data_IF_411081924852
#
_entry.id   IF_411081924852
#
_cell.length_a   1.000
_cell.length_b   1.000
_cell.length_c   1.000
_cell.angle_alpha   90.00
_cell.angle_beta   90.00
_cell.angle_gamma   90.00
#
_symmetry.space_group_name_H-M   'P 1'
#
loop_
_entity.id
_entity.type
_entity.pdbx_description
1 polymer ?
#
# COMPACT_ATOMS: atom_id res chain seq x y z
N UNK A 1 -7.85 13.15 -1.36
CA UNK A 1 -6.83 13.77 -1.73
C UNK A 1 -6.04 13.50 -0.39
N UNK A 2 -6.59 13.42 0.66
CA UNK A 2 -5.49 13.18 1.94
C UNK A 2 -4.66 12.09 2.03
N UNK A 3 -5.28 10.44 1.29
CA UNK A 3 -4.63 9.82 1.01
C UNK A 3 -3.02 9.74 0.53
N UNK A 4 -3.43 10.58 -0.49
CA UNK A 4 -1.83 10.49 -1.83
C UNK A 4 -0.87 11.64 -1.02
N UNK A 5 -1.33 12.78 -0.60
CA UNK A 5 -0.35 13.48 0.49
C UNK A 5 0.30 12.87 1.84
N UNK A 6 -0.57 11.72 2.31
CA UNK A 6 0.29 11.33 3.75
C UNK A 6 0.93 10.40 3.00
N UNK A 7 0.51 9.81 1.93
CA UNK A 7 1.29 8.82 1.50
C UNK A 7 3.16 9.65 1.09
N UNK A 8 2.83 10.80 -0.04
CA UNK A 8 4.06 11.35 -0.37
C UNK A 8 4.90 11.69 0.64
N UNK A 9 4.17 12.66 2.02
CA UNK A 9 4.87 12.86 3.06
C UNK A 9 5.36 11.46 4.01
N UNK A 10 4.97 10.73 3.96
CA UNK A 10 5.70 9.63 4.65
C UNK A 10 6.66 8.53 3.72
N UNK A 11 6.62 8.80 2.51
CA UNK A 11 8.01 8.08 1.75
C UNK A 11 9.00 9.72 1.76
N UNK A 12 8.62 10.60 1.51
CA UNK A 12 9.22 11.40 1.29
C UNK A 12 10.38 12.08 2.42
N UNK A 13 9.32 11.73 3.84
CA UNK A 13 10.42 11.76 5.38
C UNK A 13 11.44 10.55 5.12
N UNK A 14 10.89 9.28 4.89
CA UNK A 14 11.18 8.21 5.17
C UNK A 14 13.22 8.28 4.39
N UNK A 15 13.02 9.25 3.02
CA UNK A 15 14.02 9.26 1.96
C UNK A 15 14.91 10.12 2.66
N UNK A 16 14.24 11.42 2.99
CA UNK A 16 14.87 12.55 3.62
C UNK A 16 16.10 11.51 4.88
N UNK A 17 15.36 11.00 5.49
CA UNK A 17 15.73 10.26 6.83
C UNK A 17 16.99 9.45 6.26
N UNK A 18 16.78 8.80 5.31
CA UNK A 18 17.78 7.98 4.72
C UNK A 18 18.90 8.50 3.93
N UNK A 19 18.23 9.50 3.54
CA UNK A 19 19.30 10.47 2.76
C UNK A 19 20.56 11.14 4.12
N UNK A 20 19.77 11.43 5.16
CA UNK A 20 20.61 12.07 6.34
C UNK A 20 21.24 11.09 6.97
N UNK A 21 21.61 9.99 6.43
CA UNK A 21 22.17 9.16 7.57
C UNK A 21 23.63 8.54 6.19
N UNK A 22 23.29 8.90 4.95
CA UNK A 22 24.26 8.52 3.91
C UNK A 22 25.49 10.14 3.57
N UNK A 23 24.55 11.47 3.88
CA UNK A 23 25.06 12.86 3.80
C UNK A 23 25.82 13.07 5.27
N UNK A 24 25.76 12.26 5.89
CA UNK A 24 25.93 12.57 7.54
C UNK A 24 24.80 13.94 8.37
N UNK A 25 24.06 14.34 7.68
CA UNK A 25 23.28 15.56 7.62
C UNK A 25 22.41 15.40 8.70
N UNK A 26 22.55 16.55 10.06
CA UNK A 26 21.61 16.35 11.24
C UNK A 26 19.88 16.95 10.75
N UNK A 27 20.72 17.96 9.67
CA UNK A 27 19.24 18.85 9.37
C UNK A 27 18.50 18.15 8.59
N UNK A 28 18.75 17.28 7.71
CA UNK A 28 18.23 16.39 7.17
C UNK A 28 17.42 15.36 7.68
N UNK A 29 18.16 14.89 8.98
CA UNK A 29 17.33 13.82 10.02
C UNK A 29 16.54 15.02 10.39
N UNK A 30 16.31 15.69 10.95
CA UNK A 30 15.44 16.71 11.72
C UNK A 30 14.33 16.62 10.91
N UNK A 31 14.36 17.33 9.37
CA UNK A 31 13.42 17.53 8.45
C UNK A 31 12.31 16.57 8.05
N UNK A 32 13.49 15.10 8.21
CA UNK A 32 12.65 13.87 7.91
C UNK A 32 11.73 13.63 8.79
N UNK A 33 12.37 14.00 9.95
CA UNK A 33 11.14 13.51 11.39
C UNK A 33 9.93 14.50 11.19
N UNK A 34 10.20 15.52 10.76
CA UNK A 34 9.41 17.10 10.65
C UNK A 34 8.20 16.23 9.47
N UNK A 35 8.80 15.94 8.96
CA UNK A 35 7.70 15.54 7.31
C UNK A 35 7.56 14.52 7.10
N UNK A 36 7.39 13.05 8.70
CA UNK A 36 7.36 12.19 8.82
C UNK A 36 6.17 12.33 9.43
N UNK A 37 6.38 13.34 10.64
CA UNK A 37 5.18 13.57 11.57
C UNK A 37 4.15 13.93 11.08
N UNK A 38 4.46 14.93 9.71
CA UNK A 38 3.16 15.67 9.26
C UNK A 38 1.92 14.33 8.17
N UNK A 39 2.94 13.52 7.96
CA UNK A 39 1.99 12.46 7.71
C UNK A 39 0.88 11.85 8.33
N UNK A 40 1.15 11.59 9.62
CA UNK A 40 -0.27 11.19 10.66
C UNK A 40 -1.26 12.09 11.01
N UNK A 41 -0.76 13.34 10.70
CA UNK A 41 -1.93 14.81 10.96
C UNK A 41 -2.87 14.58 9.89
N UNK A 42 -2.30 13.64 8.54
CA UNK A 42 -3.66 13.26 7.95
C UNK A 42 -4.00 12.24 7.85
N UNK A 43 -3.75 11.14 8.25
CA UNK A 43 -3.93 9.78 8.97
C UNK A 43 -3.86 9.38 9.73
N UNK A 44 -4.19 8.69 10.47
CA UNK A 44 -3.54 7.83 11.76
C UNK A 44 -2.85 7.04 11.51
N UNK A 45 -2.97 5.67 10.88
CA UNK A 45 -2.78 4.93 10.17
C UNK A 45 -1.51 4.33 10.06
N UNK A 46 -0.75 5.79 9.42
CA UNK A 46 0.57 6.32 9.18
C UNK A 46 1.70 6.18 10.91
N UNK A 47 0.90 6.42 11.58
CA UNK A 47 1.28 6.29 13.05
C UNK A 47 2.20 4.79 13.34
N UNK A 48 1.47 3.76 12.89
CA UNK A 48 1.13 2.51 12.95
C UNK A 48 2.61 2.12 12.12
N UNK A 49 2.69 2.45 11.38
CA UNK A 49 3.83 2.35 10.03
C UNK A 49 5.01 2.68 10.15
N UNK A 50 4.78 3.85 10.89
CA UNK A 50 6.07 4.88 11.16
C UNK A 50 6.73 4.12 12.77
N UNK A 51 5.89 3.57 13.54
CA UNK A 51 6.25 2.68 14.72
C UNK A 51 6.78 1.96 14.27
N UNK A 52 6.09 0.94 13.54
CA UNK A 52 7.05 -0.10 13.22
C UNK A 52 7.90 -0.05 12.55
N UNK A 53 7.95 1.31 11.61
CA UNK A 53 9.32 1.06 10.70
C UNK A 53 10.96 1.48 12.09
N UNK A 54 10.71 1.87 13.18
CA UNK A 54 11.37 2.61 13.83
C UNK A 54 11.66 1.55 14.95
N UNK A 55 10.35 0.71 15.04
CA UNK A 55 10.66 -0.57 16.25
C UNK A 55 11.70 -1.53 14.91
N UNK A 56 11.70 -1.60 14.30
CA UNK A 56 12.85 -2.74 12.93
C UNK A 56 13.82 -1.83 12.88
N UNK A 57 13.99 -0.68 12.75
CA UNK A 57 15.19 0.57 12.30
C UNK A 57 15.77 -0.14 14.02
N UNK A 58 15.73 0.22 14.63
CA UNK A 58 15.90 -0.07 16.21
C UNK A 58 16.74 -1.26 16.33
N UNK A 59 16.19 -2.56 15.97
CA UNK A 59 16.16 -3.76 15.92
C UNK A 59 17.36 -4.12 14.96
N UNK A 60 17.57 -3.83 14.01
CA UNK A 60 18.27 -4.18 12.54
C UNK A 60 19.36 -3.21 13.01
N UNK A 61 19.41 -2.40 13.58
CA UNK A 61 20.68 -1.51 12.91
C UNK A 61 21.08 -0.59 14.51
N UNK A 62 20.27 -0.78 15.38
CA UNK A 62 21.13 -0.03 16.78
C UNK A 62 22.37 -0.48 17.06
N UNK A 63 21.90 -2.42 17.09
CA UNK A 63 22.84 -3.25 17.72
C UNK A 63 24.67 -3.23 17.01
N UNK A 64 24.53 -3.26 15.41
CA UNK A 64 25.61 -3.02 14.83
C UNK A 64 25.78 -1.60 14.34
N UNK A 65 25.02 -0.70 14.63
CA UNK A 65 26.23 0.60 14.41
C UNK A 65 26.85 0.84 15.44
N UNK A 66 28.45 0.89 15.18
CA UNK A 66 29.40 1.18 15.49
C UNK A 66 29.59 3.14 15.77
N UNK A 67 28.95 3.77 14.73
CA UNK A 67 28.81 4.97 14.55
C UNK A 67 28.28 5.36 15.41
N UNK A 68 28.88 6.33 16.43
CA UNK A 68 28.61 7.21 17.17
C UNK A 68 27.16 8.79 16.53
N UNK A 69 27.74 8.57 15.76
CA UNK A 69 26.99 9.65 14.97
C UNK A 69 25.45 9.25 14.40
N UNK A 70 25.64 7.79 14.00
CA UNK A 70 24.02 7.13 13.75
C UNK A 70 22.99 7.20 14.69
N UNK A 71 23.77 6.64 15.62
CA UNK A 71 22.94 6.73 17.27
C UNK A 71 22.31 8.32 17.44
N UNK A 72 23.17 9.41 17.57
CA UNK A 72 22.47 10.66 17.35
C UNK A 72 21.77 11.10 16.54
N UNK A 73 21.80 10.79 15.48
CA UNK A 73 20.38 11.14 14.02
C UNK A 73 19.65 10.40 14.53
N UNK A 74 19.36 9.05 14.87
CA UNK A 74 18.40 8.33 15.36
C UNK A 74 17.40 9.11 16.25
N UNK A 75 18.62 9.15 17.38
CA UNK A 75 17.60 9.69 18.77
C UNK A 75 16.95 11.28 18.22
N UNK A 76 18.03 12.13 17.30
CA UNK A 76 17.39 13.14 17.38
C UNK A 76 16.30 13.55 16.29
N UNK A 77 15.98 12.10 15.41
CA UNK A 77 14.49 12.39 14.19
C UNK A 77 13.65 11.56 15.00
N UNK A 78 14.00 10.40 16.48
CA UNK A 78 12.70 10.07 17.78
C UNK A 78 12.09 11.39 18.72
N UNK A 79 13.09 11.98 18.92
CA UNK A 79 12.52 12.73 19.90
C UNK A 79 11.67 13.83 18.94
N UNK A 80 12.12 14.43 17.62
CA UNK A 80 11.21 15.19 16.87
C UNK A 80 9.96 14.37 16.74
N UNK A 81 9.64 13.02 16.36
CA UNK A 81 8.67 12.63 16.03
C UNK A 81 8.21 12.55 17.49
N UNK A 82 8.40 11.96 18.58
CA UNK A 82 7.81 12.56 19.95
C UNK A 82 7.25 13.61 20.04
N UNK A 83 7.78 14.43 20.18
CA UNK A 83 7.23 16.20 20.50
C UNK A 83 6.43 16.32 19.53
N UNK A 84 6.35 16.26 18.10
CA UNK A 84 4.94 16.39 17.46
C UNK A 84 4.01 15.09 17.67
N UNK A 85 4.16 14.34 18.22
CA UNK A 85 3.27 13.64 18.55
C UNK A 85 2.21 14.00 19.63
N UNK A 86 3.43 14.28 20.59
CA UNK A 86 2.91 15.61 21.32
C UNK A 86 1.65 16.22 21.87
N UNK A 87 2.21 17.43 20.39
CA UNK A 87 1.74 18.62 19.92
C UNK A 87 0.32 18.06 19.30
N UNK A 88 0.31 16.98 18.68
CA UNK A 88 -0.32 16.46 17.73
C UNK A 88 -1.58 16.15 18.36
N UNK A 89 -1.43 15.35 19.92
CA UNK A 89 -2.39 14.82 20.71
C UNK A 89 -2.76 16.25 22.02
N UNK A 90 -1.89 16.73 21.82
CA UNK A 90 -2.41 18.20 22.61
C UNK A 90 -3.37 19.19 21.60
N UNK A 91 -3.17 19.37 20.62
CA UNK A 91 -3.96 19.99 19.14
C UNK A 91 -5.39 19.45 19.60
N UNK A 92 -5.15 17.74 19.29
CA UNK A 92 -6.67 17.22 18.92
C UNK A 92 -7.42 17.24 20.67
N UNK A 93 -6.50 16.90 21.99
CA UNK A 93 -7.44 17.40 23.22
C UNK A 93 -7.82 18.53 23.34
N UNK A 94 -7.51 19.67 22.91
CA UNK A 94 -7.96 21.38 23.45
C UNK A 94 -9.03 21.43 22.03
N UNK A 95 -8.77 20.70 20.90
CA UNK A 95 -10.25 21.10 19.87
C UNK A 95 -11.37 19.91 19.94
N UNK A 96 -10.90 18.65 20.13
CA UNK A 96 -11.82 17.56 19.70
C UNK A 96 -12.27 16.78 21.33
N UNK A 97 -11.36 17.09 22.50
CA UNK A 97 -11.03 16.58 23.84
C UNK A 97 -10.95 14.79 23.62
N UNK A 98 -10.20 14.60 22.57
CA UNK A 98 -10.11 13.40 22.18
C UNK A 98 -8.04 13.45 21.82
N UNK A 99 -7.59 12.38 22.24
CA UNK A 99 -5.88 12.90 22.03
C UNK A 99 -5.91 12.19 20.19
N UNK A 100 -6.44 11.27 20.34
CA UNK A 100 -6.10 10.66 18.90
C UNK A 100 -7.23 10.91 17.53
N UNK A 101 -7.92 12.05 18.34
CA UNK A 101 -8.69 13.29 17.23
C UNK A 101 -9.83 12.71 17.21
N UNK A 102 -10.94 13.29 16.44
CA UNK A 102 -12.22 12.80 16.07
C UNK A 102 -12.69 11.52 15.06
N UNK A 103 -11.12 11.34 13.92
CA UNK A 103 -11.15 10.46 13.57
C UNK A 103 -11.02 9.19 14.30
N UNK A 104 -9.94 9.26 15.23
CA UNK A 104 -10.12 7.42 15.65
C UNK A 104 -11.39 7.06 16.39
N UNK A 105 -11.94 8.21 17.23
CA UNK A 105 -13.17 8.14 17.52
C UNK A 105 -14.29 7.22 16.64
N UNK A 106 -14.50 8.04 15.33
CA UNK A 106 -15.26 7.89 14.53
C UNK A 106 -14.96 6.82 13.73
N UNK A 107 -13.97 6.19 14.05
CA UNK A 107 -13.54 5.03 13.05
C UNK A 107 -13.32 3.49 13.64
N UNK A 108 -12.75 3.33 15.08
CA UNK A 108 -12.24 2.43 15.98
C UNK A 108 -13.34 2.31 17.35
N UNK A 109 -14.33 3.25 17.36
CA UNK A 109 -15.46 3.16 18.40
C UNK A 109 -16.60 1.72 18.27
N UNK A 110 -16.25 1.32 16.84
CA UNK A 110 -17.45 0.43 16.91
C UNK A 110 -16.78 -1.38 16.41
N UNK A 111 -15.37 -1.31 16.61
CA UNK A 111 -14.86 -2.00 16.27
C UNK A 111 -14.31 -3.29 17.23
N UNK A 112 -15.48 -4.40 17.07
CA UNK A 112 -15.88 -5.64 17.86
C UNK A 112 -14.75 -6.79 17.41
N UNK A 113 -14.35 -7.29 18.52
CA UNK A 113 -12.90 -8.23 18.22
C UNK A 113 -13.04 -9.56 17.13
N UNK A 114 -14.59 -10.03 17.56
CA UNK A 114 -14.93 -10.99 16.39
C UNK A 114 -15.35 -10.99 15.17
N UNK A 115 -14.95 -9.83 14.26
CA UNK A 115 -15.07 -9.64 12.73
C UNK A 115 -13.36 -9.43 12.41
N UNK A 116 -12.36 -9.27 13.46
CA UNK A 116 -11.15 -9.14 12.86
C UNK A 116 -10.50 -9.93 11.90
N UNK A 117 -10.84 -11.06 11.45
CA UNK A 117 -10.53 -11.93 10.40
C UNK A 117 -11.40 -12.18 9.07
N UNK A 118 -12.69 -11.56 9.15
CA UNK A 118 -13.61 -11.40 7.93
C UNK A 118 -12.92 -9.85 7.68
N UNK A 119 -12.58 -8.58 8.41
CA UNK A 119 -12.00 -7.36 7.55
C UNK A 119 -10.58 -8.04 7.15
N UNK A 120 -9.81 -8.75 7.28
CA UNK A 120 -8.80 -9.41 6.87
C UNK A 120 -8.70 -9.58 5.46
N UNK A 121 -9.32 -10.63 5.33
CA UNK A 121 -9.98 -11.14 4.01
C UNK A 121 -10.19 -10.74 3.50
N UNK A 122 -11.17 -9.44 3.52
CA UNK A 122 -11.96 -8.60 2.91
C UNK A 122 -11.27 -7.51 2.56
N UNK A 123 -10.68 -7.00 3.23
CA UNK A 123 -9.37 -5.74 2.82
C UNK A 123 -8.30 -6.53 1.81
N UNK A 124 -7.83 -7.67 1.82
CA UNK A 124 -6.31 -8.27 1.17
C UNK A 124 -6.63 -8.50 -0.20
N UNK A 125 -8.07 -9.81 0.08
CA UNK A 125 -8.38 -10.46 -1.42
C UNK A 125 -9.65 -9.98 -1.60
N UNK A 126 -10.52 -10.15 -1.01
CA UNK A 126 -12.11 -10.50 -1.83
C UNK A 126 -13.00 -10.35 -0.24
N UNK A 127 -14.33 -8.88 -0.67
CA UNK A 127 -15.37 -8.92 0.96
C UNK A 127 -16.14 -8.09 -0.11
N UNK A 128 -17.51 -8.57 0.67
CA UNK A 128 -18.63 -7.82 0.11
C UNK A 128 -18.65 -7.32 -1.33
N UNK A 129 -18.69 -8.31 -2.07
CA UNK A 129 -18.82 -8.10 -3.25
C UNK A 129 -17.64 -7.12 -4.31
N UNK A 130 -16.71 -6.79 -3.48
CA UNK A 130 -15.45 -6.29 -3.79
C UNK A 130 -14.02 -6.39 -3.50
N UNK A 131 -13.09 -6.05 -4.43
CA UNK A 131 -11.73 -7.05 -4.78
C UNK A 131 -11.29 -6.27 -3.02
N UNK A 132 -10.31 -6.43 -2.74
CA UNK A 132 -9.28 -6.22 -2.26
C UNK A 132 -8.12 -6.03 -2.97
N UNK A 133 -6.99 -5.33 -2.03
CA UNK A 133 -5.50 -4.76 -2.47
C UNK A 133 -5.03 -5.74 -3.33
N UNK A 134 -5.18 -7.08 -3.12
CA UNK A 134 -4.31 -8.29 -4.18
C UNK A 134 -5.53 -8.55 -5.22
N UNK A 135 -6.94 -8.50 -5.05
CA UNK A 135 -7.69 -8.35 -5.99
C UNK A 135 -7.18 -7.31 -7.28
N UNK A 136 -7.04 -6.05 -6.84
CA UNK A 136 -6.74 -4.69 -7.42
C UNK A 136 -5.41 -4.86 -8.25
N UNK A 137 -4.97 -5.27 -7.59
CA UNK A 137 -3.14 -5.07 -7.77
C UNK A 137 -2.56 -6.62 -7.09
N UNK A 138 -2.96 -7.74 -8.46
CA UNK A 138 -2.10 -9.03 -8.50
C UNK A 138 -0.92 -9.16 -7.98
N UNK A 139 -0.33 -7.95 -8.66
CA UNK A 139 1.20 -8.45 -8.70
C UNK A 139 1.86 -8.13 -7.48
N UNK A 140 1.33 -7.30 -6.78
CA UNK A 140 1.57 -6.81 -5.35
C UNK A 140 1.71 -8.29 -4.82
N UNK A 141 0.78 -9.30 -4.79
CA UNK A 141 0.64 -10.45 -4.01
C UNK A 141 1.92 -11.18 -4.50
N UNK A 142 1.86 -11.17 -5.86
CA UNK A 142 3.28 -12.22 -6.46
C UNK A 142 4.70 -12.22 -6.26
N UNK A 143 4.85 -10.47 -5.59
CA UNK A 143 5.49 -9.78 -4.80
C UNK A 143 6.07 -10.28 -3.57
N UNK A 144 4.92 -10.54 -3.29
CA UNK A 144 4.71 -10.58 -1.42
C UNK A 144 5.06 -12.39 -2.21
N UNK A 145 4.62 -13.08 -2.51
CA UNK A 145 5.05 -14.59 -2.39
C UNK A 145 6.44 -14.57 -2.77
N UNK A 146 7.29 -14.27 -3.98
CA UNK A 146 8.13 -14.38 -4.43
C UNK A 146 9.15 -13.82 -3.44
N UNK A 147 9.04 -13.02 -2.55
CA UNK A 147 9.70 -12.28 -1.52
C UNK A 147 9.99 -13.81 -0.33
N UNK A 148 8.60 -14.22 0.05
CA UNK A 148 8.31 -15.07 0.87
C UNK A 148 9.39 -16.89 0.73
N UNK A 149 9.41 -17.14 -0.78
CA UNK A 149 9.92 -18.26 -1.08
C UNK A 149 11.11 -17.85 -1.32
N UNK A 150 11.65 -17.04 -2.00
CA UNK A 150 12.91 -16.45 -2.44
C UNK A 150 13.54 -16.04 -1.42
N UNK A 151 12.97 -14.70 -1.17
CA UNK A 151 14.14 -13.48 -0.52
C UNK A 151 14.28 -13.50 0.78
N UNK A 152 13.42 -14.14 1.74
CA UNK A 152 13.25 -14.84 2.79
C UNK A 152 14.95 -15.50 2.94
N UNK A 153 14.77 -16.83 2.33
CA UNK A 153 16.26 -16.94 2.08
C UNK A 153 17.71 -16.52 1.87
N UNK A 154 17.17 -15.61 1.00
CA UNK A 154 18.19 -14.91 0.54
C UNK A 154 18.55 -13.29 1.34
N UNK A 155 18.28 -13.55 2.55
CA UNK A 155 17.81 -12.08 3.37
C UNK A 155 19.37 -11.22 3.11
N UNK A 156 20.24 -11.84 3.09
CA UNK A 156 21.85 -11.23 2.85
C UNK A 156 22.08 -10.12 2.17
N UNK A 157 21.27 -10.98 1.33
CA UNK A 157 22.05 -9.96 -0.02
C UNK A 157 20.33 -8.78 -0.29
N UNK A 158 20.12 -8.71 0.47
CA UNK A 158 19.08 -7.16 0.59
C UNK A 158 19.66 -6.27 0.90
N UNK A 159 19.90 -4.94 0.57
CA UNK A 159 20.41 -4.31 1.10
C UNK A 159 20.19 -3.81 2.55
N UNK A 160 20.77 -3.36 3.31
CA UNK A 160 20.31 -2.50 4.45
C UNK A 160 20.16 -1.59 5.00
N UNK A 161 19.38 -0.79 3.95
CA UNK A 161 18.36 0.41 4.23
C UNK A 161 16.84 0.18 3.74
N UNK A 162 16.88 -0.93 2.80
CA UNK A 162 15.48 -1.69 2.56
C UNK A 162 14.78 -2.36 3.12
N UNK A 163 15.54 -3.12 4.36
CA UNK A 163 15.11 -4.34 5.19
C UNK A 163 13.69 -3.46 6.44
N UNK A 164 14.31 -2.49 6.77
CA UNK A 164 13.31 -1.51 7.77
C UNK A 164 11.80 -0.98 7.14
N UNK A 165 12.34 -0.89 5.68
CA UNK A 165 10.87 -0.26 4.94
C UNK A 165 10.15 -1.81 4.54
N UNK A 166 11.06 -2.88 4.02
CA UNK A 166 9.85 -3.94 3.80
C UNK A 166 9.53 -4.99 5.16
N UNK A 167 10.22 -5.11 5.95
CA UNK A 167 9.56 -5.67 7.49
C UNK A 167 8.08 -4.55 7.66
N UNK A 168 8.49 -3.12 8.13
CA UNK A 168 7.10 -1.97 8.49
C UNK A 168 6.35 -2.24 7.56
N UNK A 169 6.37 -2.16 5.83
CA UNK A 169 5.48 -2.37 4.93
C UNK A 169 4.66 -3.95 5.54
N UNK A 170 5.44 -5.25 5.37
CA UNK A 170 4.58 -6.28 5.26
C UNK A 170 3.72 -6.45 6.78
N UNK A 171 4.34 -5.82 7.92
CA UNK A 171 3.94 -6.09 9.52
C UNK A 171 2.73 -5.34 9.35
N UNK A 172 3.25 -3.94 8.77
CA UNK A 172 2.01 -2.61 8.85
C UNK A 172 0.71 -3.25 8.09
N UNK A 173 0.87 -3.62 6.68
CA UNK A 173 -0.42 -4.43 6.15
C UNK A 173 -1.12 -5.29 7.20
N UNK A 174 -0.68 -6.26 7.90
CA UNK A 174 -0.96 -7.42 8.62
C UNK A 174 -1.74 -6.48 10.11
N UNK A 175 -0.88 -5.62 10.49
CA UNK A 175 -1.20 -4.83 11.59
C UNK A 175 -2.56 -4.35 11.10
N UNK A 176 -2.62 -3.79 10.02
CA UNK A 176 -3.74 -2.61 9.78
C UNK A 176 -4.78 -3.19 9.44
N UNK A 177 -4.43 -4.55 8.78
CA UNK A 177 -5.66 -5.25 7.95
C UNK A 177 -6.44 -6.00 9.66
N UNK A 178 -5.58 -6.07 10.40
CA UNK A 178 -6.04 -6.61 12.14
C UNK A 178 -6.77 -5.27 12.38
N UNK A 179 -6.27 -4.34 12.81
CA UNK A 179 -6.44 -3.55 13.47
C UNK A 179 -7.73 -2.46 12.76
N UNK A 180 -7.90 -2.90 11.55
CA UNK A 180 -9.29 -2.15 10.72
C UNK A 180 -10.32 -2.44 11.24
N UNK A 181 -10.81 -1.10 12.08
CA UNK A 181 -11.73 -1.00 12.32
C UNK A 181 -13.20 -1.33 12.15
N UNK A 182 -13.28 -1.32 10.68
CA UNK A 182 -14.37 -1.72 9.93
C UNK A 182 -13.60 -3.01 9.12
N UNK A 183 -14.89 -3.48 7.58
CA UNK A 183 -14.61 -3.77 6.34
C UNK A 183 -13.95 -2.91 5.18
N UNK A 184 -14.24 -1.27 6.03
CA UNK A 184 -13.98 -0.14 5.71
C UNK A 184 -14.71 -0.08 4.05
N UNK A 185 -16.25 -0.24 4.28
CA UNK A 185 -16.88 0.03 3.16
C UNK A 185 -16.65 -0.01 1.76
N UNK A 186 -16.04 -0.74 0.85
CA UNK A 186 -15.37 -0.60 -0.54
C UNK A 186 -13.76 0.20 -0.56
N UNK A 187 -14.23 2.03 -0.33
CA UNK A 187 -13.71 3.08 -0.37
C UNK A 187 -12.72 2.87 0.61
N UNK A 188 -12.98 2.75 1.95
CA UNK A 188 -11.79 3.50 2.85
C UNK A 188 -10.64 2.39 3.24
N UNK A 189 -10.88 0.72 3.60
CA UNK A 189 -10.64 0.08 4.00
C UNK A 189 -9.53 -0.52 3.02
N UNK A 190 -8.94 -0.22 1.73
CA UNK A 190 -7.79 -0.45 1.51
C UNK A 190 -6.87 0.95 1.51
N UNK A 191 -7.52 2.01 2.01
CA UNK A 191 -7.03 3.59 2.24
C UNK A 191 -5.75 3.54 3.73
N UNK A 192 -6.34 2.83 4.42
CA UNK A 192 -5.64 1.63 5.38
C UNK A 192 -4.35 0.89 5.49
N UNK A 193 -4.19 0.46 4.26
CA UNK A 193 -2.81 -0.11 3.90
C UNK A 193 -2.36 0.58 2.80
N UNK A 194 -2.76 1.75 2.61
CA UNK A 194 -1.69 2.70 1.91
C UNK A 194 -0.52 3.05 1.82
N UNK A 195 -0.17 3.37 3.47
CA UNK A 195 1.35 3.78 3.74
C UNK A 195 2.21 2.50 3.85
N UNK A 196 1.87 1.01 3.51
CA UNK A 196 2.44 -0.02 3.26
C UNK A 196 2.67 -0.72 1.57
N UNK A 197 2.26 -0.31 1.21
CA UNK A 197 2.44 0.03 -0.28
C UNK A 197 3.86 0.41 -0.91
N UNK A 198 4.86 1.42 -0.63
CA UNK A 198 5.82 1.35 -0.52
C UNK A 198 6.80 0.33 -0.82
N UNK A 199 6.75 -0.42 0.37
CA UNK A 199 7.15 -1.60 0.69
C UNK A 199 7.30 -2.99 0.01
N UNK A 200 6.05 -2.59 -0.24
CA UNK A 200 5.33 -4.16 -1.47
C UNK A 200 5.55 -4.18 -2.37
N UNK A 201 5.97 -2.51 -3.48
CA UNK A 201 6.48 -1.83 -4.66
C UNK A 201 7.99 -1.93 -4.53
N UNK A 202 9.14 -2.19 -3.16
CA UNK A 202 10.10 -2.74 -3.32
C UNK A 202 10.04 -3.77 -3.64
N UNK A 203 9.33 -4.65 -3.17
CA UNK A 203 9.46 -6.21 -3.28
C UNK A 203 9.03 -6.64 -4.76
N UNK A 204 8.00 -6.49 -5.33
CA UNK A 204 7.54 -6.43 -6.82
C UNK A 204 8.39 -6.00 -7.31
N UNK A 205 9.31 -5.26 -7.46
CA UNK A 205 10.31 -4.12 -8.45
C UNK A 205 11.39 -5.42 -8.11
N UNK A 206 12.01 -6.20 -6.88
CA UNK A 206 12.94 -7.31 -6.98
C UNK A 206 12.53 -8.41 -7.73
N UNK A 207 11.63 -8.89 -7.38
CA UNK A 207 10.63 -9.97 -8.77
C UNK A 207 10.72 -9.38 -10.01
N UNK A 208 10.27 -8.40 -10.91
CA UNK A 208 10.44 -8.30 -12.02
C UNK A 208 11.99 -7.83 -12.45
N UNK A 209 12.44 -7.24 -11.45
CA UNK A 209 14.64 -7.53 -11.88
C UNK A 209 15.10 -8.98 -11.86
N UNK A 210 14.34 -9.69 -11.07
CA UNK A 210 14.75 -11.04 -11.16
C UNK A 210 14.15 -11.77 -12.33
N UNK A 211 12.90 -11.75 -12.99
CA UNK A 211 12.33 -12.01 -13.99
C UNK A 211 12.90 -11.71 -15.26
N UNK A 212 13.62 -10.43 -15.32
CA UNK A 212 14.39 -9.64 -16.44
C UNK A 212 14.80 -10.41 -17.05
N UNK A 213 14.55 -10.82 -18.17
CA UNK A 213 15.64 -11.94 -18.83
C UNK A 213 16.71 -11.58 -19.36
N UNK A 214 17.59 -12.54 -18.43
CA UNK A 214 19.33 -12.67 -19.33
C UNK A 214 19.16 -12.80 -20.93
N UNK A 215 18.57 -11.49 -22.08
CA UNK A 215 18.62 -11.46 -23.19
C UNK A 215 17.77 -12.46 -24.35
N UNK A 216 17.58 -13.97 -23.83
CA UNK A 216 16.81 -14.66 -24.73
C UNK A 216 15.07 -15.27 -24.08
N UNK A 217 14.41 -14.69 -23.23
CA UNK A 217 13.30 -14.66 -23.00
C UNK A 217 12.18 -13.20 -23.72
N UNK A 218 13.02 -12.14 -24.19
CA UNK A 218 12.39 -11.58 -24.72
C UNK A 218 11.00 -11.02 -25.50
N UNK A 219 11.21 -12.76 -26.30
CA UNK A 219 10.29 -13.07 -27.28
C UNK A 219 9.07 -13.58 -26.54
N UNK A 220 9.37 -13.92 -25.54
CA UNK A 220 7.97 -15.33 -24.77
C UNK A 220 6.69 -14.37 -23.96
N UNK A 221 7.66 -12.99 -23.48
CA UNK A 221 7.07 -11.85 -22.73
C UNK A 221 5.96 -10.90 -23.87
N UNK A 222 6.81 -10.65 -25.10
CA UNK A 222 5.87 -10.15 -25.68
C UNK A 222 4.23 -11.18 -26.28
N UNK A 223 4.55 -12.32 -26.22
CA UNK A 223 3.70 -13.01 -27.05
C UNK A 223 2.43 -13.75 -25.49
N UNK A 224 3.28 -13.45 -23.98
CA UNK A 224 2.18 -13.84 -23.33
C UNK A 224 1.29 -12.91 -23.00
N UNK A 225 2.16 -11.28 -22.83
CA UNK A 225 1.41 -10.12 -22.42
C UNK A 225 0.07 -9.85 -23.27
N UNK A 226 0.61 -9.90 -24.77
CA UNK A 226 -0.14 -9.31 -26.04
C UNK A 226 -0.89 -9.96 -26.05
N UNK A 227 -1.21 -12.29 -26.10
CA UNK A 227 -2.28 -12.46 -26.89
C UNK A 227 -3.56 -12.12 -25.74
N UNK A 228 -3.64 -12.26 -24.20
CA UNK A 228 -4.69 -12.10 -23.55
C UNK A 228 -5.52 -10.20 -24.46
N UNK A 229 -5.25 -9.71 -24.20
CA UNK A 229 -5.16 -8.46 -25.15
C UNK A 229 -5.89 -8.65 -26.28
N UNK A 230 -5.24 -9.69 -27.25
CA UNK A 230 -6.18 -9.64 -28.62
C UNK A 230 -6.83 -10.92 -29.03
N UNK A 231 -6.92 -11.53 -27.43
CA UNK A 231 -8.27 -12.62 -27.38
C UNK A 231 -9.55 -11.84 -26.52
N UNK A 232 -9.72 -10.77 -25.94
CA UNK A 232 -10.02 -9.90 -25.47
C UNK A 232 -11.15 -9.15 -26.33
N UNK A 233 -10.24 -8.32 -27.50
CA UNK A 233 -10.58 -7.87 -28.65
C UNK A 233 -11.51 -8.18 -29.31
N UNK A 234 -10.63 -9.67 -29.80
CA UNK A 234 -11.34 -10.56 -30.74
C UNK A 234 -12.29 -11.13 -30.59
N UNK A 235 -12.68 -11.52 -29.07
CA UNK A 235 -14.02 -11.75 -28.39
C UNK A 235 -15.15 -10.43 -28.23
N UNK A 236 -14.76 -9.48 -28.04
CA UNK A 236 -15.80 -8.12 -28.34
C UNK A 236 -16.28 -7.72 -29.60
N UNK A 237 -15.64 -7.95 -30.65
CA UNK A 237 -16.05 -7.72 -31.97
C UNK A 237 -16.66 -8.75 -32.40
N UNK A 238 -16.52 -10.05 -32.05
CA UNK A 238 -17.41 -11.02 -32.30
C UNK A 238 -18.84 -11.06 -32.16
N UNK A 239 -18.85 -10.43 -30.38
CA UNK A 239 -19.87 -10.15 -29.73
C UNK A 239 -20.60 -8.93 -30.41
N UNK A 240 -19.95 -7.71 -30.80
CA UNK A 240 -20.38 -6.76 -31.48
C UNK A 240 -21.65 -7.22 -32.94
N UNK A 241 -21.07 -8.25 -33.31
CA UNK A 241 -21.14 -8.22 -34.92
C UNK A 241 -22.86 -8.85 -34.64
N UNK A 242 -22.36 -10.19 -33.74
CA UNK A 242 -23.42 -10.39 -33.33
C UNK A 242 -24.96 -9.78 -32.75
N UNK A 243 -24.40 -8.94 -32.14
CA UNK A 243 -25.68 -7.86 -31.79
C UNK A 243 -26.43 -6.78 -32.85
N UNK A 244 -25.35 -6.78 -33.74
CA UNK A 244 -25.83 -6.31 -34.78
C UNK A 244 -26.28 -6.71 -35.85
N UNK A 245 -26.40 -8.51 -36.00
CA UNK A 245 -26.87 -9.16 -36.98
C UNK A 245 -28.50 -8.96 -36.37
N UNK A 246 -28.35 -8.74 -34.46
CA UNK A 246 -29.84 -9.26 -34.16
C UNK A 246 -30.72 -8.02 -34.37
N UNK A 247 -29.77 -6.77 -33.93
CA UNK A 247 -30.64 -5.51 -34.53
C UNK A 247 -31.31 -5.42 -35.95
N UNK A 248 -30.28 -5.84 -36.82
CA UNK A 248 -30.83 -6.10 -38.29
C UNK A 248 -32.17 -6.96 -38.71
N UNK A 249 -31.75 -7.67 -38.10
CA UNK A 249 -32.99 -9.14 -37.75
C UNK A 249 -33.99 -8.78 -37.61
N UNK A 250 -33.97 -7.47 -36.01
CA UNK A 250 -35.05 -7.08 -35.92
C UNK A 250 -35.47 -6.21 -36.12
N UNK A 251 -34.90 -4.98 -37.10
CA UNK A 251 -35.02 -4.11 -37.50
C UNK A 251 -35.69 -4.40 -38.83
N UNK A 252 -35.72 -5.82 -39.89
CA UNK A 252 -36.27 -6.27 -40.72
C UNK A 252 -37.80 -6.90 -40.78
N UNK A 253 -37.63 -7.66 -39.22
CA UNK A 253 -39.07 -8.08 -38.66
C UNK A 253 -39.85 -7.09 -38.40
N UNK A 254 -39.63 -5.97 -37.65
CA UNK A 254 -40.45 -4.69 -37.57
C UNK A 254 -40.58 -3.92 -38.71
N UNK A 255 -39.99 -3.91 -39.67
CA UNK A 255 -40.44 -3.42 -40.98
C UNK A 255 -41.67 -4.30 -42.00
N UNK A 256 -41.67 -5.32 -41.61
CA UNK A 256 -42.18 -6.64 -42.44
C UNK A 256 -43.64 -6.71 -41.81
N UNK A 257 -43.75 -6.45 -40.25
CA UNK A 257 -45.33 -6.26 -39.42
C UNK A 257 -44.79 -5.33 -38.34
N UNK A 258 -45.92 -3.99 -38.99
CA UNK A 258 -45.73 -3.02 -37.81
C UNK A 258 -47.27 -3.24 -36.97
N UNK A 259 -48.08 -4.40 -37.11
CA UNK A 259 -49.28 -4.48 -36.19
C UNK A 259 -49.81 -5.60 -35.19
N UNK A 260 -48.27 -5.90 -34.81
CA UNK A 260 -49.04 -6.69 -33.31
C UNK A 260 -47.30 -6.13 -32.58
N UNK A 261 -48.05 -4.87 -31.87
CA UNK A 261 -48.24 -4.46 -30.41
C UNK A 261 -48.95 -3.69 -29.78
N UNK A 262 -50.01 -3.34 -29.60
CA UNK A 262 -50.96 -2.99 -28.54
C UNK A 262 -52.05 -4.05 -28.08
#
# INVERSE_FOLDING_TARGET
MDVGVGLFLFVSGIVLYQRSKKNRSFLSAALGGMVLSLSYWFRLEYLIFIGLYWICESFLRLPFSKENEYHKRFFLTSTVLIILFFGYCGFNQSFFHSPLGPRYNANYSHSGFSNLFKNFINLLFYGNLKLGVFGYSPFLFVGLLFFLSTQVRNWKNIPEKEKPLLISSILGILTAAIVAPNDGGAESGSRYLTPGLPGLFVLTSGFFRFYEPKKSFGEFHSTFFLRPQFFRLGYTTKRQRALQKTQKKFKSSFSKNPKKIF
#
